data_IF_495899114985
#
_entry.id   IF_495899114985
#
_cell.length_a   1.000
_cell.length_b   1.000
_cell.length_c   1.000
_cell.angle_alpha   90.00
_cell.angle_beta   90.00
_cell.angle_gamma   90.00
#
_symmetry.space_group_name_H-M   'P 1'
#
loop_
_entity.id
_entity.type
_entity.pdbx_description
1 polymer ?
#
# COMPACT_ATOMS: atom_id res chain seq x y z
N UNK A 1 -4.60 4.06 -10.78
CA UNK A 1 -5.19 5.02 -11.44
C UNK A 1 -5.81 5.91 -10.49
N UNK A 2 -6.06 7.19 -11.02
CA UNK A 2 -6.88 7.88 -10.06
C UNK A 2 -8.35 7.71 -9.61
N UNK A 3 -8.71 7.33 -8.71
CA UNK A 3 -10.65 7.74 -8.75
C UNK A 3 -11.60 8.06 -9.77
N UNK A 4 -11.18 9.57 -10.59
CA UNK A 4 -12.45 10.37 -11.22
C UNK A 4 -12.23 9.81 -12.35
N UNK A 5 -10.97 9.59 -12.87
CA UNK A 5 -11.33 9.63 -14.60
C UNK A 5 -10.67 8.07 -15.23
N UNK A 6 -9.99 6.97 -14.03
CA UNK A 6 -9.55 5.96 -14.17
C UNK A 6 -7.75 5.96 -14.85
N UNK A 7 -7.47 7.10 -15.30
CA UNK A 7 -6.24 7.36 -15.54
C UNK A 7 -5.03 6.95 -14.72
N UNK A 8 -4.37 6.22 -15.39
CA UNK A 8 -2.50 6.28 -15.24
C UNK A 8 -1.87 7.24 -15.23
N UNK A 9 -0.97 7.76 -13.93
CA UNK A 9 -0.19 8.49 -13.81
C UNK A 9 1.18 7.87 -14.76
N UNK A 10 2.16 9.56 -15.01
CA UNK A 10 3.69 8.60 -15.50
C UNK A 10 4.36 8.51 -13.65
N UNK A 11 4.19 7.12 -13.70
CA UNK A 11 5.25 6.50 -12.44
C UNK A 11 6.83 7.00 -12.36
N UNK A 12 6.79 6.70 -13.80
CA UNK A 12 8.18 6.40 -14.12
C UNK A 12 9.36 7.82 -13.39
N UNK A 13 8.65 8.80 -14.19
CA UNK A 13 8.76 10.61 -14.57
C UNK A 13 9.01 10.96 -13.53
N UNK A 14 7.76 10.33 -12.15
CA UNK A 14 7.49 11.01 -10.53
C UNK A 14 8.27 10.40 -10.02
N UNK A 15 8.53 9.06 -10.06
CA UNK A 15 9.72 8.37 -9.14
C UNK A 15 11.28 9.06 -9.71
N UNK A 16 11.06 8.97 -11.03
CA UNK A 16 12.99 10.19 -11.05
C UNK A 16 13.01 11.12 -10.42
N UNK A 17 12.31 12.06 -10.53
CA UNK A 17 12.05 13.41 -9.47
C UNK A 17 12.17 13.15 -8.20
N UNK A 18 11.29 12.27 -7.78
CA UNK A 18 11.95 11.55 -6.28
C UNK A 18 12.72 11.53 -6.29
N UNK A 19 13.78 10.73 -6.96
CA UNK A 19 15.23 10.37 -6.80
C UNK A 19 16.32 11.69 -6.75
N UNK A 20 15.54 12.64 -7.82
CA UNK A 20 16.59 13.71 -8.40
C UNK A 20 16.73 14.70 -7.46
N UNK A 21 15.21 14.81 -5.93
CA UNK A 21 15.37 15.40 -5.17
C UNK A 21 15.03 14.86 -3.66
N UNK A 22 15.34 13.79 -3.36
CA UNK A 22 15.54 12.84 -2.07
C UNK A 22 14.09 13.03 -1.63
N UNK A 23 13.33 12.78 -2.41
CA UNK A 23 11.73 12.88 -1.54
C UNK A 23 11.08 11.30 -2.08
N UNK A 24 10.56 10.93 -1.16
CA UNK A 24 9.82 9.58 -1.20
C UNK A 24 8.34 9.71 -1.49
N UNK A 25 7.93 9.18 -2.88
CA UNK A 25 7.27 8.60 -3.69
C UNK A 25 6.56 7.75 -3.11
N UNK A 26 5.26 8.04 -2.98
CA UNK A 26 3.89 7.48 -2.68
C UNK A 26 3.37 7.11 -4.28
N UNK A 27 2.87 5.57 -4.17
CA UNK A 27 2.24 5.35 -5.35
C UNK A 27 1.02 4.75 -4.95
N UNK A 28 -0.24 5.53 -5.07
CA UNK A 28 -1.55 5.60 -4.81
C UNK A 28 -2.49 3.74 -6.05
N UNK A 29 -2.15 2.60 -5.05
CA UNK A 29 -2.87 1.73 -6.10
C UNK A 29 -4.24 1.10 -5.13
N UNK A 30 -4.70 2.28 -4.66
CA UNK A 30 -5.83 1.78 -3.39
C UNK A 30 -7.13 1.28 -4.44
N UNK A 31 -6.98 1.71 -5.80
CA UNK A 31 -8.52 1.82 -6.60
C UNK A 31 -8.01 0.07 -7.20
N UNK A 32 -6.39 0.64 -8.28
CA UNK A 32 -6.33 -0.28 -9.05
C UNK A 32 -5.49 -1.38 -8.84
N UNK A 33 -4.63 -1.67 -7.76
CA UNK A 33 -3.24 -2.71 -6.86
C UNK A 33 -4.03 -3.99 -7.92
N UNK A 34 -4.78 -4.27 -6.91
CA UNK A 34 -5.45 -5.50 -7.43
C UNK A 34 -5.83 -5.70 -9.08
N UNK A 35 -5.92 -5.08 -9.62
CA UNK A 35 -6.47 -5.41 -10.75
C UNK A 35 -5.37 -5.46 -12.18
N UNK A 36 -4.48 -3.93 -11.68
CA UNK A 36 -2.83 -3.81 -12.37
C UNK A 36 -2.33 -4.83 -12.33
N UNK A 37 -1.98 -5.54 -11.34
CA UNK A 37 -0.77 -6.14 -11.15
C UNK A 37 -1.07 -7.98 -12.30
N UNK A 38 -2.21 -7.89 -12.62
CA UNK A 38 -2.78 -8.96 -13.32
C UNK A 38 -2.97 -8.86 -14.93
N UNK A 39 -2.73 -7.59 -14.94
CA UNK A 39 -3.09 -6.70 -16.54
C UNK A 39 -2.33 -7.84 -17.77
N UNK A 40 -1.06 -7.62 -17.30
CA UNK A 40 -0.13 -7.91 -18.28
C UNK A 40 -0.01 -9.39 -18.97
N UNK A 41 -0.47 -10.24 -17.55
CA UNK A 41 -0.93 -11.65 -17.91
C UNK A 41 -2.54 -11.97 -18.76
N UNK A 42 -3.41 -10.68 -18.15
CA UNK A 42 -4.45 -10.88 -19.11
C UNK A 42 -4.32 -10.28 -20.30
N UNK A 43 -3.03 -9.88 -21.12
CA UNK A 43 -3.05 -9.33 -22.51
C UNK A 43 -2.76 -7.90 -22.66
N UNK A 44 -2.99 -7.31 -21.64
CA UNK A 44 -2.70 -5.46 -21.39
C UNK A 44 -1.39 -5.35 -20.93
N UNK A 45 -0.81 -4.78 -21.81
CA UNK A 45 0.72 -3.99 -21.95
C UNK A 45 0.56 -2.75 -20.76
N UNK A 46 0.96 -2.41 -19.81
CA UNK A 46 1.01 -1.57 -18.71
C UNK A 46 2.38 -0.42 -18.55
N UNK A 47 2.55 0.59 -18.36
CA UNK A 47 3.35 0.72 -17.42
C UNK A 47 4.00 0.85 -16.23
N UNK A 48 5.10 -0.05 -15.84
CA UNK A 48 5.32 -0.39 -14.46
C UNK A 48 5.16 0.45 -13.37
N UNK A 49 4.61 0.78 -12.33
CA UNK A 49 3.86 1.58 -11.36
C UNK A 49 4.17 0.83 -9.81
N UNK A 50 4.89 -0.55 -10.08
CA UNK A 50 5.34 -0.80 -8.50
C UNK A 50 6.67 -0.95 -7.99
N UNK A 51 7.46 -1.26 -7.00
CA UNK A 51 8.64 -1.53 -6.35
C UNK A 51 9.81 -1.56 -7.70
N UNK A 52 9.23 -1.93 -8.34
CA UNK A 52 10.12 -2.51 -9.90
C UNK A 52 10.60 -0.77 -10.42
N UNK A 53 9.83 -0.22 -10.07
CA UNK A 53 10.42 1.55 -10.89
C UNK A 53 11.17 1.82 -9.47
N UNK A 54 12.71 2.19 -10.04
CA UNK A 54 13.59 2.41 -8.79
C UNK A 54 13.30 4.54 -8.51
N UNK A 55 13.23 4.37 -7.35
CA UNK A 55 12.11 5.65 -6.55
C UNK A 55 11.14 5.49 -5.67
N UNK A 56 10.06 4.23 -6.27
CA UNK A 56 8.98 4.37 -5.55
C UNK A 56 9.28 3.87 -4.07
N UNK A 57 8.69 4.72 -3.30
CA UNK A 57 9.04 4.06 -1.35
C UNK A 57 8.02 3.70 -0.87
N UNK A 58 6.65 3.64 -1.40
CA UNK A 58 5.41 3.10 -0.44
C UNK A 58 4.45 2.94 -1.85
N UNK A 59 3.35 2.12 -1.14
CA UNK A 59 2.48 1.60 -2.47
C UNK A 59 1.13 1.21 -1.68
N UNK A 60 0.00 1.88 -2.34
CA UNK A 60 -1.15 1.84 -0.80
C UNK A 60 -2.02 0.70 -1.92
N UNK A 61 -3.05 0.07 -1.60
CA UNK A 61 -3.69 -1.12 -2.28
C UNK A 61 -4.82 -1.44 -1.44
N UNK A 62 -6.39 -1.74 -1.97
CA UNK A 62 -7.32 -1.87 -1.38
C UNK A 62 -7.51 -3.45 -1.38
N UNK A 63 -7.45 -4.33 -0.59
CA UNK A 63 -7.48 -5.43 -0.73
C UNK A 63 -9.08 -5.46 -0.33
N UNK A 64 -9.84 -4.48 -0.23
CA UNK A 64 -11.32 -5.02 -0.44
C UNK A 64 -11.67 -3.96 -1.44
N UNK A 65 -11.16 -3.69 -2.72
CA UNK A 65 -11.71 -3.31 -3.92
C UNK A 65 -11.67 -4.26 -4.80
N UNK A 66 -10.52 -4.72 -5.60
CA UNK A 66 -10.23 -5.45 -6.91
C UNK A 66 -9.90 -6.59 -6.13
N UNK A 67 -9.45 -6.83 -4.88
CA UNK A 67 -8.49 -7.84 -4.28
C UNK A 67 -9.90 -8.95 -3.26
N UNK A 68 -11.36 -7.76 -3.58
CA UNK A 68 -12.64 -8.74 -3.34
C UNK A 68 -12.37 -9.37 -1.77
N UNK A 69 -11.82 -8.75 -0.87
CA UNK A 69 -11.48 -9.04 0.48
C UNK A 69 -12.71 -8.14 1.12
N UNK A 70 -13.83 -8.47 2.63
CA UNK A 70 -14.70 -7.51 3.06
C UNK A 70 -14.19 -6.58 3.07
N UNK A 71 -15.09 -5.63 3.15
CA UNK A 71 -14.57 -4.20 4.02
C UNK A 71 -14.31 -3.96 5.11
N UNK A 72 -13.25 -2.82 4.96
CA UNK A 72 -12.27 -2.43 5.85
C UNK A 72 -11.28 -3.11 6.26
N UNK A 73 -10.40 -3.71 4.95
CA UNK A 73 -8.90 -3.87 4.69
C UNK A 73 -8.51 -3.43 3.61
N UNK A 74 -6.81 -2.92 3.69
CA UNK A 74 -6.38 -2.64 3.22
C UNK A 74 -4.72 -2.92 3.51
N UNK A 75 -3.83 -2.59 2.77
CA UNK A 75 -2.16 -2.68 2.93
C UNK A 75 -1.78 -1.58 2.38
N UNK A 76 -0.68 -1.04 3.14
CA UNK A 76 0.37 -0.06 2.78
C UNK A 76 1.64 -0.75 2.87
N UNK A 77 2.00 -0.35 1.50
CA UNK A 77 3.58 -1.37 1.84
C UNK A 77 4.46 -0.17 1.75
N UNK A 78 6.19 -0.66 2.01
CA UNK A 78 7.26 -0.01 1.79
C UNK A 78 8.31 -0.62 1.91
N UNK A 79 9.03 0.14 0.59
CA UNK A 79 10.50 -0.30 0.03
C UNK A 79 11.13 -0.42 1.02
N UNK A 80 11.27 0.07 2.25
CA UNK A 80 12.52 -0.22 3.13
C UNK A 80 11.77 -0.08 4.63
N UNK A 81 12.47 -0.64 5.26
CA UNK A 81 11.65 -0.55 6.70
C UNK A 81 12.31 1.04 7.15
N UNK A 82 13.50 1.51 6.92
CA UNK A 82 13.27 3.25 7.64
C UNK A 82 11.75 3.95 7.48
N UNK A 83 11.13 3.73 6.35
CA UNK A 83 9.74 4.24 5.91
C UNK A 83 9.38 4.10 6.98
N UNK A 84 9.07 2.24 7.13
CA UNK A 84 7.63 2.33 7.69
C UNK A 84 8.12 2.41 9.21
N UNK A 85 9.45 2.27 9.89
CA UNK A 85 9.44 2.92 11.26
C UNK A 85 8.78 4.32 11.74
N UNK A 86 8.64 4.96 10.61
CA UNK A 86 8.27 6.63 10.86
C UNK A 86 6.78 6.25 11.14
N UNK A 87 5.73 4.96 10.48
CA UNK A 87 4.49 4.68 10.81
C UNK A 87 4.21 4.48 11.91
N UNK A 88 4.94 3.81 12.83
CA UNK A 88 5.07 3.12 14.00
C UNK A 88 4.44 4.40 15.26
N UNK A 89 3.39 4.53 16.24
CA UNK A 89 3.65 5.37 17.40
C UNK A 89 3.72 4.23 18.79
N UNK A 90 4.52 4.75 19.52
CA UNK A 90 5.04 3.92 20.40
C UNK A 90 4.88 5.06 21.83
N UNK A 91 4.66 4.81 22.81
CA UNK A 91 4.73 5.34 23.84
C UNK A 91 5.06 4.52 25.40
N UNK A 92 6.41 5.30 26.03
CA UNK A 92 6.69 3.99 27.07
C UNK A 92 6.47 5.02 28.49
N UNK A 93 5.88 6.06 28.71
CA UNK A 93 5.62 6.76 29.59
C UNK A 93 3.99 6.29 30.11
N UNK A 94 3.55 6.19 29.68
CA UNK A 94 2.04 5.26 29.98
C UNK A 94 2.00 4.95 31.05
N UNK A 95 1.29 5.11 31.94
CA UNK A 95 1.22 4.24 33.47
C UNK A 95 0.49 2.68 33.49
N UNK A 96 0.28 2.83 32.21
CA UNK A 96 -0.78 1.12 31.60
C UNK A 96 0.52 0.38 30.99
N UNK A 97 1.82 0.90 31.13
CA UNK A 97 2.88 -0.05 30.06
C UNK A 97 3.30 0.63 29.04
N UNK A 98 4.79 0.13 28.07
CA UNK A 98 5.04 0.34 27.77
C UNK A 98 3.50 -0.25 26.31
N UNK A 99 3.37 0.71 25.26
CA UNK A 99 2.46 0.39 24.40
C UNK A 99 2.90 1.22 22.63
N UNK A 100 2.53 0.33 21.82
CA UNK A 100 2.88 0.35 20.63
C UNK A 100 2.10 -0.12 19.26
N UNK A 101 1.76 0.62 18.75
CA UNK A 101 0.66 0.52 17.88
C UNK A 101 1.22 0.56 15.75
N UNK A 102 1.48 -0.22 15.57
CA UNK A 102 1.85 -0.43 14.13
C UNK A 102 0.76 0.87 13.20
N UNK A 103 -0.34 1.02 13.35
CA UNK A 103 -1.39 1.88 12.61
C UNK A 103 -2.54 2.56 13.70
N UNK A 104 -3.12 3.75 13.23
CA UNK A 104 -3.79 4.56 13.78
C UNK A 104 -4.39 3.74 14.85
N UNK A 105 -5.04 2.37 14.67
CA UNK A 105 -6.21 1.64 15.58
C UNK A 105 -5.26 0.66 16.58
N UNK A 106 -5.50 1.23 17.87
CA UNK A 106 -5.15 -0.01 18.88
C UNK A 106 -5.74 -1.06 18.98
N UNK A 107 -7.35 -1.48 19.35
CA UNK A 107 -8.30 -2.46 19.49
C UNK A 107 -8.53 -2.32 17.77
N UNK A 108 -8.88 -3.99 17.13
CA UNK A 108 -8.57 -4.17 15.48
C UNK A 108 -9.58 -5.25 15.44
N UNK A 109 -10.32 -5.44 14.42
CA UNK A 109 -11.46 -6.60 14.51
C UNK A 109 -10.53 -7.35 13.34
N UNK A 110 -9.78 -8.64 13.96
CA UNK A 110 -9.19 -9.34 13.53
C UNK A 110 -10.09 -10.05 12.53
N UNK A 111 -11.34 -10.76 13.05
CA UNK A 111 -11.86 -11.64 11.65
C UNK A 111 -11.95 -11.09 10.51
N UNK A 112 -11.54 -9.76 10.22
CA UNK A 112 -11.30 -9.38 8.82
C UNK A 112 -10.09 -9.41 7.86
N UNK A 113 -9.08 -9.45 8.87
CA UNK A 113 -7.92 -10.30 8.27
C UNK A 113 -7.54 -11.35 7.96
N UNK A 114 -8.26 -12.32 8.97
CA UNK A 114 -8.61 -13.88 9.18
C UNK A 114 -9.13 -14.12 7.32
N UNK A 115 -10.52 -13.12 7.06
CA UNK A 115 -11.02 -13.33 5.65
C UNK A 115 -10.40 -12.80 4.84
N UNK A 116 -9.44 -11.55 4.85
CA UNK A 116 -8.73 -11.41 3.86
C UNK A 116 -7.39 -12.56 2.82
N UNK A 117 -6.77 -12.87 4.47
CA UNK A 117 -5.83 -13.99 4.47
C UNK A 117 -6.47 -15.13 3.53
N UNK A 118 -7.65 -15.59 3.87
CA UNK A 118 -7.94 -17.07 3.49
C UNK A 118 -8.72 -16.23 1.89
N UNK A 119 -8.83 -14.94 1.40
CA UNK A 119 -8.99 -15.27 -0.08
C UNK A 119 -7.87 -15.46 -0.85
N UNK A 120 -6.61 -14.79 -0.51
CA UNK A 120 -5.78 -14.25 -1.27
C UNK A 120 -4.50 -15.64 -0.76
N UNK A 121 -5.31 -16.99 -0.53
CA UNK A 121 -4.85 -18.30 -0.60
C UNK A 121 -5.65 -19.59 -0.96
N UNK A 122 -7.04 -19.47 -1.94
CA UNK A 122 -7.23 -19.87 -2.66
C UNK A 122 -6.46 -20.52 -4.20
#
# INVERSE_FOLDING_TARGET
>A
PNFPYGTMDDIEEIAALGRQYNIPVHVDACLGGFLVVFMEQAGYKLPPFDFSVPGVTSISADTHKYGFAPKGSSVILYSEPKYRHHQFCVTTDWPGGVYGSPTVNGSRAGGKLTTHFVIFNQ
#
